data_IF_631084026132
#
_entry.id   IF_631084026132
#
_cell.length_a   1.000
_cell.length_b   1.000
_cell.length_c   1.000
_cell.angle_alpha   90.00
_cell.angle_beta   90.00
_cell.angle_gamma   90.00
#
_symmetry.space_group_name_H-M   'P 1'
#
loop_
_entity.id
_entity.type
_entity.pdbx_description
1 polymer ?
#
# COMPACT_ATOMS: atom_id res chain seq x y z
N UNK A 1 18.72 22.17 4.82
CA UNK A 1 17.72 21.90 4.07
C UNK A 1 16.91 21.55 2.94
N UNK A 2 17.51 22.10 2.30
CA UNK A 2 17.53 21.76 0.56
C UNK A 2 18.04 20.26 0.55
N UNK A 3 19.62 20.14 1.01
CA UNK A 3 20.56 19.21 0.45
C UNK A 3 19.30 17.80 1.25
N UNK A 4 19.25 17.79 2.50
CA UNK A 4 18.30 16.85 3.27
C UNK A 4 17.40 16.35 2.26
N UNK A 5 16.34 17.02 1.50
CA UNK A 5 15.20 16.88 0.38
C UNK A 5 16.09 16.10 -0.56
N UNK A 6 17.41 16.57 -0.88
CA UNK A 6 18.19 15.96 -2.81
C UNK A 6 18.22 14.34 -1.99
N UNK A 7 19.39 14.65 -0.88
CA UNK A 7 19.84 13.36 -0.27
C UNK A 7 18.59 12.01 -0.14
N UNK A 8 17.23 12.28 0.02
CA UNK A 8 16.43 11.58 0.48
C UNK A 8 15.31 11.01 -1.17
N UNK A 9 15.95 11.92 -1.78
CA UNK A 9 15.34 11.73 -3.00
C UNK A 9 16.40 11.06 -4.02
N UNK A 10 17.57 10.88 -3.48
CA UNK A 10 18.70 10.22 -4.80
C UNK A 10 18.50 8.80 -3.53
N UNK A 11 18.50 9.01 -2.32
CA UNK A 11 18.06 7.46 -1.64
C UNK A 11 16.69 6.31 -2.02
N UNK A 12 15.89 7.09 -2.32
CA UNK A 12 14.44 6.85 -3.06
C UNK A 12 15.08 6.57 -4.61
N UNK A 13 15.82 6.96 -4.96
CA UNK A 13 15.78 6.56 -6.37
C UNK A 13 16.97 5.30 -6.43
N UNK A 14 17.79 5.08 -5.29
CA UNK A 14 18.90 4.17 -5.45
C UNK A 14 18.05 2.92 -4.36
N UNK A 15 17.05 2.96 -3.82
CA UNK A 15 15.82 1.81 -3.41
C UNK A 15 15.29 1.42 -4.96
N UNK A 16 14.60 2.64 -5.33
CA UNK A 16 13.96 2.08 -6.86
C UNK A 16 14.82 1.31 -8.11
N UNK A 17 16.09 1.50 -7.90
CA UNK A 17 17.36 0.62 -8.99
C UNK A 17 16.99 -0.75 -8.48
N UNK A 18 17.22 -1.12 -6.75
CA UNK A 18 17.02 -2.71 -6.08
C UNK A 18 15.88 -3.27 -6.61
N UNK A 19 14.65 -2.62 -6.99
CA UNK A 19 13.39 -3.56 -6.95
C UNK A 19 13.42 -3.23 -8.89
N UNK A 20 14.26 -3.47 -9.52
CA UNK A 20 14.77 -3.53 -10.89
C UNK A 20 13.55 -4.43 -11.96
N UNK A 21 12.46 -4.02 -12.39
CA UNK A 21 11.77 -4.09 -13.10
C UNK A 21 11.23 -5.62 -13.89
N UNK A 22 11.88 -6.59 -13.07
CA UNK A 22 11.71 -8.26 -13.42
C UNK A 22 10.55 -8.77 -13.18
N UNK A 23 9.64 -8.35 -14.31
CA UNK A 23 8.25 -9.05 -14.00
C UNK A 23 8.58 -10.88 -14.17
N UNK A 24 7.95 -11.34 -12.79
CA UNK A 24 7.87 -12.45 -13.23
C UNK A 24 7.15 -13.06 -13.64
N UNK A 25 7.76 -13.57 -14.82
CA UNK A 25 6.66 -13.83 -16.14
C UNK A 25 5.53 -15.39 -15.23
N UNK A 26 6.25 -16.09 -14.61
CA UNK A 26 5.15 -17.47 -14.35
C UNK A 26 4.16 -17.45 -13.02
N UNK A 27 3.60 -16.64 -12.55
CA UNK A 27 2.76 -16.48 -12.12
C UNK A 27 0.80 -16.37 -12.83
N UNK A 28 0.53 -17.68 -13.48
CA UNK A 28 -0.48 -17.48 -14.70
C UNK A 28 -2.15 -17.88 -13.48
N UNK A 29 -2.04 -16.57 -12.45
CA UNK A 29 -3.40 -16.35 -11.77
C UNK A 29 -4.32 -15.52 -13.04
N UNK A 30 -6.04 -16.19 -12.68
CA UNK A 30 -7.01 -15.73 -14.02
C UNK A 30 -7.01 -14.67 -13.84
N UNK A 31 -7.08 -13.45 -15.05
CA UNK A 31 -7.43 -12.13 -15.46
C UNK A 31 -7.91 -11.48 -14.27
N UNK A 32 -7.39 -10.97 -13.18
CA UNK A 32 -7.68 -9.76 -12.36
C UNK A 32 -7.27 -8.48 -12.49
N UNK A 33 -7.59 -8.28 -13.72
CA UNK A 33 -7.54 -6.86 -14.33
C UNK A 33 -8.01 -5.58 -13.11
N UNK A 34 -6.64 -5.17 -13.27
CA UNK A 34 -7.57 -3.97 -11.94
C UNK A 34 -7.03 -2.93 -12.83
N UNK A 35 -8.43 -2.44 -13.39
CA UNK A 35 -8.12 -1.90 -14.87
C UNK A 35 -8.10 -0.13 -14.22
N UNK A 36 -8.26 -0.08 -12.78
CA UNK A 36 -7.74 1.32 -12.83
C UNK A 36 -6.46 1.50 -11.95
N UNK A 37 -5.69 0.80 -11.40
CA UNK A 37 -4.05 0.59 -11.31
C UNK A 37 -3.74 0.35 -12.75
N UNK A 38 -4.49 -0.56 -13.66
CA UNK A 38 -3.99 -0.59 -15.06
C UNK A 38 -3.76 0.49 -15.80
N UNK A 39 -4.98 1.66 -15.50
CA UNK A 39 -5.21 2.72 -16.52
C UNK A 39 -4.25 3.93 -16.04
N UNK A 40 -4.03 3.91 -14.80
CA UNK A 40 -3.25 4.74 -13.92
C UNK A 40 -1.76 4.87 -14.61
N UNK A 41 -1.63 3.50 -14.69
CA UNK A 41 0.11 2.91 -15.22
C UNK A 41 0.12 3.18 -16.68
N UNK A 42 -0.57 2.66 -17.36
CA UNK A 42 -0.84 2.92 -19.04
C UNK A 42 -1.29 4.60 -19.43
N UNK A 43 -1.91 5.31 -18.76
CA UNK A 43 -1.45 7.09 -18.85
C UNK A 43 -0.27 7.35 -18.56
N UNK A 44 0.26 7.07 -17.30
CA UNK A 44 1.35 8.50 -17.10
C UNK A 44 2.91 7.58 -16.38
N UNK A 45 2.86 5.81 -16.70
CA UNK A 45 3.94 5.41 -16.13
C UNK A 45 3.99 5.06 -14.57
N UNK A 46 5.15 4.19 -14.72
CA UNK A 46 5.31 4.50 -12.95
C UNK A 46 5.24 5.33 -12.23
N UNK A 47 5.78 6.80 -12.77
CA UNK A 47 5.86 7.87 -12.30
C UNK A 47 4.75 8.54 -11.84
N UNK A 48 3.05 8.28 -12.65
CA UNK A 48 1.89 8.70 -12.02
C UNK A 48 1.79 7.83 -10.96
N UNK A 49 2.26 6.54 -10.97
CA UNK A 49 1.82 5.82 -9.82
C UNK A 49 2.75 6.13 -8.48
N UNK A 50 3.84 6.32 -8.51
CA UNK A 50 4.77 6.96 -7.13
C UNK A 50 4.01 8.23 -7.03
N UNK A 51 3.92 9.08 -7.80
CA UNK A 51 3.29 10.77 -7.71
C UNK A 51 2.06 9.82 -6.95
N UNK A 52 1.05 9.49 -6.95
CA UNK A 52 -0.08 9.10 -5.77
C UNK A 52 -0.01 8.22 -5.05
N UNK A 53 1.09 7.52 -4.84
CA UNK A 53 1.03 6.44 -3.63
C UNK A 53 2.58 7.01 -2.79
N UNK A 54 3.30 7.40 -3.21
CA UNK A 54 4.82 7.38 -2.52
C UNK A 54 5.59 5.80 -3.27
N UNK A 55 4.80 4.65 -3.72
CA UNK A 55 4.99 3.40 -3.50
C UNK A 55 5.18 3.23 -5.41
N UNK A 56 6.32 3.10 -5.92
CA UNK A 56 6.57 1.93 -7.24
C UNK A 56 5.34 0.81 -7.22
N UNK A 57 5.29 0.83 -8.38
CA UNK A 57 4.18 -0.44 -8.75
C UNK A 57 4.95 -1.39 -8.34
N UNK A 58 6.13 -2.13 -8.15
CA UNK A 58 6.69 -3.17 -7.64
C UNK A 58 6.25 -3.65 -5.88
N UNK A 59 6.80 -2.49 -5.56
CA UNK A 59 6.66 -1.93 -4.16
C UNK A 59 5.12 -2.25 -3.72
N UNK A 60 4.29 -1.85 -4.44
CA UNK A 60 2.54 -2.14 -4.60
C UNK A 60 2.41 -3.11 -4.61
N UNK A 61 2.79 -3.58 -5.52
CA UNK A 61 2.32 -5.29 -5.38
C UNK A 61 3.22 -6.17 -4.65
N UNK A 62 4.12 -6.16 -3.68
CA UNK A 62 4.87 -6.64 -2.82
C UNK A 62 3.65 -6.26 -1.59
N UNK A 63 3.32 -5.28 -1.07
CA UNK A 63 2.26 -5.05 -0.26
C UNK A 63 1.29 -5.95 -0.86
N UNK A 64 0.58 -5.81 -1.71
CA UNK A 64 -0.54 -6.36 -2.23
C UNK A 64 -0.46 -7.97 -1.81
N UNK A 65 0.56 -8.16 -2.52
CA UNK A 65 0.84 -9.64 -2.03
C UNK A 65 1.19 -10.61 -0.48
N UNK A 66 1.04 -9.46 0.47
CA UNK A 66 1.29 -9.59 1.97
C UNK A 66 -0.26 -9.82 2.16
N UNK A 67 -1.27 -9.00 1.79
CA UNK A 67 -2.81 -9.20 2.31
C UNK A 67 -3.62 -9.76 1.35
N UNK A 68 -3.03 -9.85 0.30
CA UNK A 68 -4.05 -10.42 -0.64
C UNK A 68 -5.05 -12.02 -0.44
N UNK A 69 -4.00 -12.88 0.21
CA UNK A 69 -4.80 -13.48 0.62
C UNK A 69 -6.23 -13.65 1.53
N UNK A 70 -5.86 -12.66 2.69
CA UNK A 70 -6.50 -12.35 3.55
C UNK A 70 -8.09 -11.17 2.85
N UNK A 71 -7.78 -10.63 1.81
CA UNK A 71 -8.78 -9.85 1.56
C UNK A 71 -9.76 -10.82 0.51
N UNK A 72 -9.07 -11.81 -0.51
CA UNK A 72 -9.60 -12.68 -0.97
C UNK A 72 -10.64 -13.56 -0.23
N UNK A 73 -10.41 -13.69 0.96
CA UNK A 73 -11.32 -14.20 2.09
C UNK A 73 -12.21 -13.54 2.50
N UNK A 74 -12.00 -11.86 2.65
CA UNK A 74 -12.94 -11.47 3.71
C UNK A 74 -13.78 -10.02 2.58
N UNK A 75 -13.27 -9.57 1.73
CA UNK A 75 -13.62 -8.57 1.33
C UNK A 75 -15.21 -8.50 0.99
N UNK A 76 -15.65 -9.51 0.09
CA UNK A 76 -16.88 -9.71 -0.40
C UNK A 76 -17.78 -10.66 0.31
N UNK A 77 -17.46 -11.33 1.87
CA UNK A 77 -18.06 -12.13 2.62
C UNK A 77 -18.92 -11.10 3.47
N UNK A 78 -20.27 -11.91 3.44
CA UNK A 78 -21.48 -10.98 4.62
C UNK A 78 -21.88 -9.83 4.09
N UNK A 79 -21.29 -8.73 2.77
CA UNK A 79 -21.81 -7.79 1.84
C UNK A 79 -22.75 -8.72 1.10
N UNK A 80 -24.43 -8.15 0.86
CA UNK A 80 -25.25 -8.70 0.16
C UNK A 80 -25.09 -8.31 -0.99
N UNK A 81 -24.34 -7.59 -1.56
CA UNK A 81 -23.85 -6.98 -2.77
C UNK A 81 -22.41 -7.04 -2.93
N UNK A 82 -21.58 -7.56 -3.66
CA UNK A 82 -20.10 -7.60 -3.52
C UNK A 82 -19.66 -6.30 -5.08
N UNK A 83 -18.82 -5.67 -4.29
CA UNK A 83 -17.92 -4.88 -4.57
C UNK A 83 -17.84 -5.10 -6.25
N UNK A 84 -18.35 -3.60 -6.92
CA UNK A 84 -17.88 -3.68 -8.48
C UNK A 84 -16.36 -3.63 -8.80
N UNK A 85 -15.53 -2.94 -7.71
CA UNK A 85 -14.06 -2.65 -8.16
C UNK A 85 -13.43 -4.27 -7.59
N UNK A 86 -12.24 -4.28 -8.80
CA UNK A 86 -11.23 -4.97 -8.30
C UNK A 86 -10.67 -4.87 -7.28
N UNK A 87 -10.28 -5.78 -6.19
CA UNK A 87 -9.36 -5.34 -4.58
C UNK A 87 -8.53 -4.91 -4.34
N UNK A 88 -7.58 -4.99 -5.60
CA UNK A 88 -6.44 -4.20 -5.36
C UNK A 88 -6.49 -3.47 -5.88
N UNK A 89 -7.57 -2.83 -7.09
CA UNK A 89 -7.77 -0.94 -7.36
C UNK A 89 -8.41 -0.39 -5.91
N UNK A 90 -9.00 -1.41 -4.89
CA UNK A 90 -9.67 -0.73 -4.08
C UNK A 90 -8.27 -0.48 -3.25
N UNK A 91 -6.96 -1.06 -3.00
CA UNK A 91 -6.47 -1.32 -2.43
C UNK A 91 -5.32 0.22 -2.51
N UNK A 92 -4.91 0.03 -4.13
CA UNK A 92 -4.32 0.83 -4.71
C UNK A 92 -5.18 2.23 -4.19
N UNK A 93 -6.21 2.81 -4.33
CA UNK A 93 -6.87 3.71 -4.46
C UNK A 93 -6.78 3.90 -2.11
N UNK A 94 -6.54 3.06 -1.91
CA UNK A 94 -6.50 3.18 -0.08
C UNK A 94 -5.21 3.77 0.38
N UNK A 95 -3.99 3.42 -0.65
CA UNK A 95 -2.51 4.10 -0.48
C UNK A 95 -3.01 5.74 -1.33
N UNK A 96 -3.88 5.63 -2.21
CA UNK A 96 -3.62 7.22 -2.86
C UNK A 96 -4.63 8.23 -1.46
N UNK A 97 -6.10 7.63 -0.87
CA UNK A 97 -6.24 8.12 -0.12
C UNK A 97 -5.35 8.05 1.22
N UNK A 98 -3.97 7.37 1.47
CA UNK A 98 -3.49 7.40 2.62
C UNK A 98 -2.37 8.44 2.33
N UNK A 99 -1.51 8.92 1.24
CA UNK A 99 -0.91 9.82 0.97
C UNK A 99 -1.41 11.05 0.72
N UNK A 100 -2.33 11.17 -0.56
CA UNK A 100 -2.90 13.22 -0.76
C UNK A 100 -3.65 13.82 0.39
N UNK A 101 -3.95 13.29 1.09
CA UNK A 101 -4.38 14.12 2.95
C UNK A 101 -5.34 14.73 1.44
N UNK A 102 -6.55 14.87 1.74
CA UNK A 102 -7.58 15.86 1.12
C UNK A 102 -9.13 15.50 1.89
N UNK A 103 -10.30 16.20 1.21
CA UNK A 103 -11.13 15.76 0.97
C UNK A 103 -12.13 14.67 0.23
N UNK A 104 -12.68 13.85 0.48
CA UNK A 104 -13.19 12.44 0.02
C UNK A 104 -13.49 12.63 -1.42
N UNK A 105 -14.22 13.97 -1.61
CA UNK A 105 -14.55 14.63 -3.25
C UNK A 105 -13.35 14.62 -4.24
N UNK A 106 -12.41 15.24 -3.35
CA UNK A 106 -11.26 15.33 -4.51
C UNK A 106 -10.56 14.00 -5.02
N UNK A 107 -10.12 12.90 -3.63
CA UNK A 107 -9.84 11.58 -3.93
C UNK A 107 -10.50 10.87 -4.92
N UNK A 108 -12.39 11.05 -4.53
CA UNK A 108 -12.83 10.80 -5.81
C UNK A 108 -13.03 10.67 -7.21
N UNK A 109 -13.31 11.94 -7.55
CA UNK A 109 -12.56 12.61 -8.93
C UNK A 109 -11.18 12.13 -9.43
N UNK A 110 -10.48 11.84 -8.75
CA UNK A 110 -9.21 11.16 -9.29
C UNK A 110 -9.42 10.11 -10.29
N UNK A 111 -10.15 9.06 -8.88
CA UNK A 111 -10.97 7.90 -9.61
C UNK A 111 -12.08 7.88 -10.65
N UNK A 112 -12.31 8.82 -10.58
CA UNK A 112 -14.23 9.09 -11.45
C UNK A 112 -14.96 8.53 -10.86
N UNK A 113 -15.37 8.36 -9.33
CA UNK A 113 -16.04 7.20 -8.77
C UNK A 113 -16.74 8.79 -7.78
N UNK A 114 -17.96 7.93 -7.74
CA UNK A 114 -19.48 8.91 -6.68
C UNK A 114 -18.31 9.20 -5.18
N UNK A 115 -18.34 10.42 -4.90
CA UNK A 115 -17.48 9.89 -3.73
C UNK A 115 -18.48 9.46 -2.40
N UNK A 116 -20.12 9.65 -2.22
CA UNK A 116 -20.45 8.38 -1.21
C UNK A 116 -19.88 7.42 -1.32
N UNK A 117 -19.87 6.64 -2.73
CA UNK A 117 -19.47 4.95 -3.59
C UNK A 117 -18.23 5.07 -2.79
N UNK A 118 -16.95 5.76 -3.27
CA UNK A 118 -15.63 5.65 -3.23
C UNK A 118 -15.82 5.68 -1.31
N UNK A 119 -16.44 6.83 -0.58
CA UNK A 119 -15.91 6.36 1.00
C UNK A 119 -16.79 4.76 1.05
N UNK A 120 -17.75 4.68 1.33
CA UNK A 120 -18.02 3.78 1.53
C UNK A 120 -17.35 2.07 0.94
N UNK A 121 -16.88 1.93 -0.07
CA UNK A 121 -15.87 1.41 -0.63
C UNK A 121 -14.60 1.16 0.29
N UNK A 122 -13.81 2.33 0.38
CA UNK A 122 -12.61 2.34 1.35
C UNK A 122 -13.01 2.50 2.88
N UNK A 123 -13.92 2.68 2.97
CA UNK A 123 -13.92 2.64 4.89
C UNK A 123 -14.25 0.85 4.89
N UNK A 124 -15.15 0.18 4.22
CA UNK A 124 -15.18 -1.00 4.45
C UNK A 124 -14.00 -1.63 3.88
N UNK A 125 -13.06 -1.65 2.93
CA UNK A 125 -11.94 -2.67 2.96
C UNK A 125 -11.17 -1.98 4.08
N UNK A 126 -10.74 -0.70 4.41
CA UNK A 126 -9.99 -0.09 5.56
C UNK A 126 -10.46 -1.74 6.96
N UNK A 127 -11.93 -1.17 7.26
CA UNK A 127 -12.13 -2.58 8.01
C UNK A 127 -11.63 -4.06 7.97
N UNK A 128 -11.65 -4.55 6.61
CA UNK A 128 -10.94 -5.97 6.30
C UNK A 128 -9.72 -5.65 6.57
N UNK A 129 -9.09 -4.73 6.18
CA UNK A 129 -7.38 -4.81 5.88
C UNK A 129 -6.87 -4.99 7.22
N UNK A 130 -7.29 -3.23 8.04
CA UNK A 130 -6.32 -3.37 9.19
C UNK A 130 -6.19 -4.13 10.29
N UNK A 131 -6.80 -5.53 10.40
CA UNK A 131 -6.55 -6.96 11.58
C UNK A 131 -5.33 -7.40 10.64
N UNK A 132 -5.41 -7.52 9.37
CA UNK A 132 -4.66 -8.44 9.10
C UNK A 132 -3.14 -7.46 8.68
N UNK A 133 -2.94 -5.99 8.18
CA UNK A 133 -1.76 -5.15 8.78
C UNK A 133 -1.65 -5.13 10.44
N UNK A 134 -2.14 -4.90 11.02
CA UNK A 134 -1.83 -4.92 12.54
C UNK A 134 -0.98 -6.25 13.00
N UNK A 135 -1.58 -7.48 12.23
CA UNK A 135 -1.02 -8.73 13.16
C UNK A 135 0.39 -8.76 12.36
N UNK A 136 0.45 -8.85 11.14
CA UNK A 136 1.57 -8.84 10.10
C UNK A 136 2.87 -7.61 10.37
N UNK A 137 2.66 -6.80 10.51
CA UNK A 137 3.31 -5.18 10.76
C UNK A 137 3.91 -4.83 12.03
N UNK A 138 2.43 -4.69 13.27
CA UNK A 138 2.57 -4.93 14.71
C UNK A 138 3.17 -5.89 15.66
N UNK A 139 2.07 -6.82 15.48
CA UNK A 139 2.22 -8.13 16.15
C UNK A 139 3.44 -8.82 16.46
N UNK A 140 3.83 -9.06 14.63
CA UNK A 140 4.71 -9.84 14.33
C UNK A 140 6.25 -9.29 14.45
N UNK A 141 6.28 -7.29 15.01
CA UNK A 141 7.38 -6.89 15.52
C UNK A 141 7.93 -6.95 16.90
N UNK A 142 6.76 -7.49 17.66
CA UNK A 142 6.84 -7.51 19.00
C UNK A 142 7.52 -8.66 20.23
N UNK A 143 7.69 -10.12 18.78
CA UNK A 143 8.64 -10.94 19.26
C UNK A 143 10.07 -10.90 18.69
N UNK A 144 10.03 -9.97 17.67
CA UNK A 144 11.69 -9.94 16.91
C UNK A 144 12.32 -8.58 17.85
N UNK A 145 11.58 -7.59 17.96
CA UNK A 145 11.84 -5.85 19.00
C UNK A 145 11.98 -6.22 20.41
N UNK A 146 11.52 -7.18 20.92
CA UNK A 146 11.16 -7.04 22.47
C UNK A 146 12.44 -6.47 23.02
N UNK A 147 12.46 -5.42 24.17
CA UNK A 147 13.58 -4.80 24.55
C UNK A 147 14.54 -6.05 24.83
N UNK A 148 14.58 -7.20 25.52
CA UNK A 148 15.39 -8.07 25.76
C UNK A 148 16.35 -8.79 24.44
N UNK A 149 15.48 -8.69 23.48
CA UNK A 149 16.42 -8.73 22.14
C UNK A 149 17.50 -7.89 21.44
N UNK A 150 16.79 -6.37 21.80
CA UNK A 150 17.58 -5.53 21.25
C UNK A 150 18.62 -5.21 22.67
N UNK A 151 18.81 -5.42 23.75
CA UNK A 151 19.47 -5.07 24.81
C UNK A 151 20.67 -6.52 24.37
N UNK A 152 20.59 -7.69 23.93
CA UNK A 152 21.03 -8.68 23.85
C UNK A 152 22.33 -8.63 22.32
N UNK A 153 21.26 -7.77 21.52
CA UNK A 153 21.75 -7.03 20.19
C UNK A 153 23.05 -5.85 20.32
N UNK A 154 22.78 -5.46 21.24
CA UNK A 154 23.45 -3.96 21.31
C UNK A 154 22.40 -3.42 20.37
N UNK A 155 21.43 -3.20 20.33
CA UNK A 155 20.67 -2.00 19.61
C UNK A 155 19.90 -1.01 20.44
N UNK A 156 20.24 -1.32 21.85
CA UNK A 156 20.13 -0.65 22.68
C UNK A 156 19.85 0.99 22.34
N UNK A 157 18.99 1.93 22.52
CA UNK A 157 18.98 3.30 22.41
C UNK A 157 20.12 3.88 23.44
N UNK A 158 21.32 4.40 23.43
CA UNK A 158 21.92 5.40 24.22
C UNK A 158 21.09 6.16 24.75
N UNK A 159 21.14 6.22 26.21
CA UNK A 159 20.13 6.79 27.17
C UNK A 159 19.87 8.20 27.09
N UNK A 160 18.66 8.82 27.00
CA UNK A 160 18.64 10.71 26.86
C UNK A 160 18.73 10.95 28.21
N UNK A 161 19.40 11.84 28.72
CA UNK A 161 18.94 12.55 29.90
C UNK A 161 17.64 13.14 30.52
N UNK A 162 17.05 13.02 31.06
CA UNK A 162 15.89 14.07 31.60
C UNK A 162 15.89 15.21 31.09
#
# INVERSE_FOLDING_TARGET
MLEILEDREEARLEELNRYSDEVDVNNTEPTSTCPIFDGIYRDGGAEAVLRLTNFSPSEINTLWFSVRGHVHRYWNVGRGRRSTFAAKDVFFMLLVVMKCGGTWDMVARIFKVKTLTFIKTITGFIEVVTPKLYEEWVTSQLDVTTMGALVTSGHTFNNFPW
#
